data_IF_781018331569
#
_entry.id   IF_781018331569
#
_cell.length_a   1.000
_cell.length_b   1.000
_cell.length_c   1.000
_cell.angle_alpha   90.00
_cell.angle_beta   90.00
_cell.angle_gamma   90.00
#
_symmetry.space_group_name_H-M   'P 1'
#
loop_
_entity.id
_entity.type
_entity.pdbx_description
1 polymer ?
#
# COMPACT_ATOMS: atom_id res chain seq x y z
N UNK A 1 10.06 6.55 1.68
CA UNK A 1 11.11 5.50 0.57
C UNK A 1 12.02 5.54 1.88
N UNK A 2 12.48 3.98 1.74
CA UNK A 2 13.26 3.72 2.99
C UNK A 2 14.85 3.14 1.94
N UNK A 3 15.88 3.74 2.63
CA UNK A 3 17.20 3.35 2.39
C UNK A 3 17.43 2.24 3.53
N UNK A 4 17.77 1.10 2.90
CA UNK A 4 18.07 0.05 4.14
C UNK A 4 19.30 -0.28 3.42
N UNK A 5 20.65 -0.20 4.84
CA UNK A 5 22.19 -0.13 4.53
C UNK A 5 21.97 -1.89 4.21
N UNK A 6 22.77 -1.92 2.80
CA UNK A 6 23.34 -3.42 2.53
C UNK A 6 23.70 -4.32 3.36
N UNK A 7 23.78 -3.55 4.96
CA UNK A 7 24.07 -4.97 5.61
C UNK A 7 23.70 -5.97 5.78
N UNK A 8 22.06 -5.41 6.21
CA UNK A 8 21.08 -6.48 6.30
C UNK A 8 20.32 -7.34 5.82
N UNK A 9 20.50 -7.20 4.03
CA UNK A 9 20.28 -8.30 3.20
C UNK A 9 21.00 -8.98 2.65
N UNK A 10 22.16 -8.50 3.03
CA UNK A 10 23.07 -10.02 2.58
C UNK A 10 23.38 -11.45 3.48
N UNK A 11 22.57 -11.69 4.50
CA UNK A 11 22.37 -12.92 4.89
C UNK A 11 21.00 -13.56 4.61
N UNK A 12 19.65 -12.90 4.21
CA UNK A 12 18.51 -14.26 4.79
C UNK A 12 17.71 -14.06 3.33
N UNK A 13 18.10 -13.06 2.74
CA UNK A 13 17.13 -13.32 1.32
C UNK A 13 17.40 -13.33 0.38
N UNK A 14 18.88 -13.46 -0.45
CA UNK A 14 19.02 -12.76 -1.61
C UNK A 14 20.12 -13.95 -2.53
N UNK A 15 19.51 -15.51 -2.21
CA UNK A 15 20.17 -16.16 -3.88
C UNK A 15 18.92 -16.90 -3.44
N UNK A 16 17.56 -16.73 -4.25
CA UNK A 16 16.61 -17.76 -5.05
C UNK A 16 17.27 -17.80 -6.59
N UNK A 17 17.65 -18.65 -6.72
CA UNK A 17 18.74 -19.64 -8.06
C UNK A 17 18.51 -18.86 -9.64
N UNK A 18 17.28 -17.67 -9.36
CA UNK A 18 16.85 -17.59 -11.09
C UNK A 18 16.73 -15.74 -10.93
N UNK A 19 18.13 -14.82 -10.35
CA UNK A 19 18.21 -13.86 -10.67
C UNK A 19 17.77 -12.71 -9.72
N UNK A 20 18.58 -11.49 -10.34
CA UNK A 20 18.08 -10.38 -9.36
C UNK A 20 17.11 -10.20 -8.79
N UNK A 21 16.50 -10.01 -7.50
CA UNK A 21 14.59 -9.58 -7.13
C UNK A 21 14.64 -8.54 -7.49
N UNK A 22 13.08 -8.29 -8.65
CA UNK A 22 13.25 -7.15 -8.99
C UNK A 22 11.74 -6.29 -7.85
N UNK A 23 11.36 -7.34 -7.89
CA UNK A 23 9.68 -6.95 -6.99
C UNK A 23 9.39 -8.30 -6.09
N UNK A 24 8.51 -7.62 -4.95
CA UNK A 24 8.59 -8.92 -3.85
C UNK A 24 7.24 -8.43 -3.32
N UNK A 25 5.74 -8.72 -3.06
CA UNK A 25 4.76 -8.00 -2.33
C UNK A 25 4.03 -7.24 -2.91
N UNK A 26 4.46 -6.47 -3.96
CA UNK A 26 4.11 -5.03 -4.71
C UNK A 26 5.01 -4.00 -4.32
N UNK A 27 6.56 -4.53 -3.93
CA UNK A 27 7.20 -3.40 -3.24
C UNK A 27 8.61 -3.56 -4.47
N UNK A 28 8.69 -2.85 -5.65
CA UNK A 28 9.78 -2.68 -6.25
C UNK A 28 11.51 -2.59 -5.16
N UNK A 29 12.16 -3.20 -5.97
CA UNK A 29 13.83 -3.09 -5.59
C UNK A 29 14.45 -2.79 -6.78
N UNK A 30 14.55 -1.60 -6.50
CA UNK A 30 15.98 -0.92 -7.14
C UNK A 30 17.50 -0.64 -6.56
N UNK A 31 18.21 -1.44 -7.50
CA UNK A 31 19.80 -1.54 -6.60
C UNK A 31 20.68 -0.88 -7.59
N UNK A 32 21.62 -0.14 -6.98
CA UNK A 32 22.68 0.63 -7.16
C UNK A 32 23.57 0.63 -6.41
N UNK A 33 25.45 0.76 -6.91
CA UNK A 33 26.04 0.73 -6.09
C UNK A 33 25.83 1.34 -4.52
N UNK A 34 25.30 2.49 -4.53
CA UNK A 34 24.68 3.70 -3.76
C UNK A 34 24.10 2.56 -2.33
N UNK A 35 23.63 0.99 -3.11
CA UNK A 35 22.71 0.86 -2.21
C UNK A 35 21.25 0.25 -2.45
N UNK A 36 20.22 -0.22 -1.71
CA UNK A 36 19.04 -0.48 -1.89
C UNK A 36 17.91 -0.01 -1.91
N UNK A 37 17.31 0.47 -3.03
CA UNK A 37 15.95 1.66 -2.91
C UNK A 37 14.75 0.75 -3.18
N UNK A 38 13.93 0.69 -1.84
CA UNK A 38 12.86 -0.27 -1.95
C UNK A 38 11.11 1.39 -2.62
N UNK A 39 10.58 0.84 -3.47
CA UNK A 39 9.19 1.68 -3.77
C UNK A 39 8.09 1.10 -3.95
N UNK A 40 7.27 1.51 -3.18
CA UNK A 40 5.65 1.39 -4.07
C UNK A 40 4.46 1.60 -4.17
N UNK A 41 5.13 2.50 -5.05
CA UNK A 41 4.52 3.58 -6.10
C UNK A 41 3.45 3.13 -7.00
N UNK A 42 4.22 2.33 -7.72
CA UNK A 42 3.26 1.10 -9.09
C UNK A 42 2.68 0.30 -8.35
N UNK A 43 2.71 0.07 -6.97
CA UNK A 43 1.44 -0.79 -6.14
C UNK A 43 0.37 0.22 -5.49
N UNK A 44 0.56 1.48 -5.01
CA UNK A 44 0.05 2.35 -4.79
C UNK A 44 -1.45 3.31 -6.16
N UNK A 45 0.02 3.28 -7.23
CA UNK A 45 -0.96 3.72 -8.69
C UNK A 45 -1.79 2.29 -8.80
N UNK A 46 -1.65 1.34 -9.17
CA UNK A 46 -2.46 0.22 -9.66
C UNK A 46 -3.84 -0.14 -8.47
N UNK A 47 -3.51 0.40 -6.89
CA UNK A 47 -5.09 0.46 -6.30
C UNK A 47 -5.75 2.01 -6.67
N UNK A 48 -5.44 3.02 -7.43
CA UNK A 48 -5.97 3.89 -7.75
C UNK A 48 -6.82 3.67 -8.81
N UNK A 49 -5.75 2.70 -10.12
CA UNK A 49 -6.50 2.72 -10.86
C UNK A 49 -7.57 1.68 -11.19
N UNK A 50 -7.23 0.72 -9.97
CA UNK A 50 -8.70 -0.53 -10.20
C UNK A 50 -9.66 0.18 -9.38
N UNK A 51 -9.76 1.43 -8.28
CA UNK A 51 -10.56 2.12 -7.93
C UNK A 51 -11.13 2.96 -8.83
N UNK A 52 -10.72 3.33 -9.76
CA UNK A 52 -11.47 3.85 -10.72
C UNK A 52 -10.97 5.40 -10.56
N UNK A 53 -10.04 5.76 -9.68
CA UNK A 53 -9.47 7.25 -9.27
C UNK A 53 -8.65 7.97 -10.10
N UNK A 54 -7.89 7.55 -11.26
CA UNK A 54 -6.85 8.28 -12.25
C UNK A 54 -7.83 9.74 -12.41
N UNK A 55 -7.19 10.28 -12.09
CA UNK A 55 -7.33 11.68 -12.07
C UNK A 55 -8.01 12.73 -11.32
N UNK A 56 -8.62 11.73 -9.93
CA UNK A 56 -9.31 12.48 -8.69
C UNK A 56 -8.28 13.76 -8.05
N UNK A 57 -8.71 14.71 -7.87
CA UNK A 57 -8.09 15.43 -6.83
C UNK A 57 -7.04 14.71 -5.52
N UNK A 58 -5.96 15.07 -5.42
CA UNK A 58 -5.29 14.56 -4.22
C UNK A 58 -6.40 15.22 -3.22
N UNK A 59 -6.50 14.12 -2.68
CA UNK A 59 -6.98 14.78 -0.71
C UNK A 59 -6.08 15.37 -0.23
N UNK A 60 -5.59 16.05 0.45
CA UNK A 60 -4.87 16.94 1.12
C UNK A 60 -4.83 16.58 2.69
N UNK A 61 -6.07 15.63 3.33
CA UNK A 61 -5.97 14.80 4.38
C UNK A 61 -6.98 13.41 3.98
N UNK A 62 -6.28 12.51 4.30
CA UNK A 62 -7.24 10.94 4.07
C UNK A 62 -8.23 11.04 4.40
N UNK A 63 -8.70 11.34 5.48
CA UNK A 63 -10.07 11.16 6.05
C UNK A 63 -10.22 12.41 7.25
N UNK A 64 -11.36 13.24 7.30
CA UNK A 64 -11.76 13.46 8.27
C UNK A 64 -11.37 13.11 10.25
N UNK A 65 -10.66 13.60 10.53
CA UNK A 65 -11.60 13.27 12.22
C UNK A 65 -12.70 13.47 12.74
N UNK A 66 -12.75 12.79 13.53
CA UNK A 66 -14.32 12.93 14.55
C UNK A 66 -15.63 12.96 13.62
N UNK A 67 -15.44 12.30 11.91
CA UNK A 67 -16.87 12.26 11.04
C UNK A 67 -17.23 11.67 11.35
N UNK A 68 -18.48 11.65 12.32
CA UNK A 68 -19.27 10.45 12.26
C UNK A 68 -20.06 9.53 10.99
N UNK A 69 -19.20 8.27 10.98
CA UNK A 69 -19.54 7.82 9.77
C UNK A 69 -20.81 7.35 9.89
N UNK A 70 -22.17 7.80 9.07
CA UNK A 70 -23.47 7.61 9.35
C UNK A 70 -23.80 5.83 9.60
N UNK A 71 -24.06 5.25 10.98
CA UNK A 71 -24.25 3.97 10.89
C UNK A 71 -25.07 3.65 10.12
N UNK A 72 -24.55 2.45 9.71
CA UNK A 72 -25.09 2.31 8.26
C UNK A 72 -26.54 1.37 8.49
N UNK A 73 -27.55 2.45 8.23
CA UNK A 73 -28.88 2.06 7.82
C UNK A 73 -28.82 1.44 6.91
N UNK A 74 -28.43 1.56 5.87
CA UNK A 74 -28.62 0.70 4.39
C UNK A 74 -28.58 -0.68 4.53
N UNK A 75 -28.57 -0.84 3.35
CA UNK A 75 -28.75 -2.54 2.78
C UNK A 75 -27.57 -2.70 2.72
N UNK A 76 -26.61 -3.83 3.37
CA UNK A 76 -25.76 -4.50 2.96
C UNK A 76 -25.30 -4.63 1.84
N UNK A 77 -23.91 -4.53 1.35
CA UNK A 77 -23.06 -5.14 -0.13
C UNK A 77 -23.79 -6.17 -0.84
N UNK A 78 -24.62 -6.31 -1.56
CA UNK A 78 -24.99 -7.45 -2.04
C UNK A 78 -23.59 -8.55 -2.54
N UNK A 79 -22.30 -7.51 -2.94
CA UNK A 79 -21.08 -8.41 -2.98
C UNK A 79 -19.94 -7.46 -2.28
N UNK A 80 -19.79 -8.62 -1.05
CA UNK A 80 -18.64 -7.63 -0.33
C UNK A 80 -16.94 -7.55 -0.71
N UNK A 81 -16.96 -8.61 -2.08
CA UNK A 81 -15.88 -8.88 -2.09
C UNK A 81 -14.89 -7.82 -2.50
N UNK A 82 -15.05 -7.35 -3.36
CA UNK A 82 -14.58 -6.00 -4.37
C UNK A 82 -13.87 -5.23 -2.92
N UNK A 83 -14.91 -4.65 -2.30
CA UNK A 83 -14.52 -3.64 -1.14
C UNK A 83 -13.31 -4.36 0.07
N UNK A 84 -13.73 -5.96 0.32
CA UNK A 84 -12.24 -6.36 1.08
C UNK A 84 -11.22 -6.63 0.45
N UNK A 85 -11.25 -6.70 -0.76
CA UNK A 85 -10.01 -6.67 -1.74
C UNK A 85 -9.31 -5.52 -1.90
N UNK A 86 -10.03 -4.62 -1.59
CA UNK A 86 -9.44 -2.80 -1.80
C UNK A 86 -9.04 -2.70 -0.30
N UNK A 87 -9.77 -3.32 0.81
CA UNK A 87 -9.39 -2.87 1.67
C UNK A 87 -7.97 -3.39 2.30
N UNK A 88 -7.69 -4.84 1.67
CA UNK A 88 -6.75 -5.50 2.46
C UNK A 88 -5.58 -5.09 1.74
N UNK A 89 -5.58 -4.30 0.40
CA UNK A 89 -3.91 -3.39 -0.08
C UNK A 89 -4.40 -2.10 0.37
N UNK A 90 -5.11 -1.80 1.16
CA UNK A 90 -5.03 -0.44 2.19
C UNK A 90 -4.16 -0.77 3.53
N UNK A 91 -4.84 -1.85 3.48
CA UNK A 91 -3.43 -1.81 5.04
C UNK A 91 -2.34 -2.34 4.54
N UNK A 92 -1.99 -3.28 3.78
CA UNK A 92 -0.68 -3.48 2.74
C UNK A 92 0.13 -2.05 2.67
N UNK A 93 -0.93 -0.80 1.95
CA UNK A 93 0.37 0.43 1.92
C UNK A 93 0.49 0.98 3.70
N UNK A 94 -0.67 0.86 4.35
CA UNK A 94 -0.29 1.47 5.29
C UNK A 94 0.83 1.35 6.19
N UNK A 95 1.22 0.19 6.32
CA UNK A 95 2.39 -0.42 7.07
C UNK A 95 3.21 0.42 6.55
N UNK A 96 3.43 1.70 5.30
CA UNK A 96 5.04 1.99 4.93
C UNK A 96 4.29 3.77 5.05
N UNK A 97 2.86 4.12 5.36
CA UNK A 97 2.42 5.06 5.48
C UNK A 97 1.33 5.60 6.81
N UNK A 98 1.99 6.09 7.23
CA UNK A 98 1.44 6.03 8.95
C UNK A 98 0.22 7.17 8.72
N UNK A 99 0.39 7.79 8.34
CA UNK A 99 -0.32 8.83 7.85
C UNK A 99 -1.76 8.66 7.46
N UNK A 100 -2.23 7.51 6.58
CA UNK A 100 -3.15 6.25 6.42
C UNK A 100 -4.03 5.76 7.42
N UNK A 101 -2.93 5.27 8.83
CA UNK A 101 -3.33 4.61 9.89
C UNK A 101 -4.90 4.98 10.40
N UNK A 102 -5.12 5.94 10.38
CA UNK A 102 -6.50 6.26 11.42
C UNK A 102 -7.52 6.39 9.88
N UNK A 103 -7.40 6.25 8.87
CA UNK A 103 -8.53 5.92 7.65
C UNK A 103 -8.87 4.43 7.89
N UNK A 104 -7.47 3.40 7.68
CA UNK A 104 -8.07 2.23 7.81
C UNK A 104 -8.36 2.03 8.84
N UNK A 105 -8.46 2.21 9.87
CA UNK A 105 -8.37 1.65 11.08
C UNK A 105 -9.88 2.08 11.56
N UNK A 106 -10.69 3.23 10.93
CA UNK A 106 -12.08 3.39 11.26
C UNK A 106 -12.81 3.07 10.26
N UNK A 107 -12.34 2.08 9.15
CA UNK A 107 -12.89 1.75 8.25
C UNK A 107 -12.54 -0.05 8.65
N UNK A 108 -12.30 -0.57 9.25
CA UNK A 108 -12.02 -1.80 9.61
C UNK A 108 -13.65 -2.24 10.36
#
# INVERSE_FOLDING_TARGET
MLLVGDHLLQYDMVRVYFGVLKYFLGVEVARSPEGIFLSQHKYKLDIIWEAGLLGCKPAAFPMEQNHALAIAKGVALHDPEPYRRLFGRLIYVDFNHPDLAYSVHILA
#
